data_IF_843080785351
#
_entry.id   IF_843080785351
#
_cell.length_a   1.000
_cell.length_b   1.000
_cell.length_c   1.000
_cell.angle_alpha   90.00
_cell.angle_beta   90.00
_cell.angle_gamma   90.00
#
_symmetry.space_group_name_H-M   'P 1'
#
loop_
_entity.id
_entity.type
_entity.pdbx_description
1 polymer ?
#
# COMPACT_ATOMS: atom_id res chain seq x y z
N UNK A 1 -17.55 26.45 21.48
CA UNK A 1 -16.18 25.67 21.56
C UNK A 1 -15.57 25.30 20.77
N UNK A 2 -14.49 25.78 20.56
CA UNK A 2 -13.40 25.81 20.05
C UNK A 2 -13.28 24.75 19.25
N UNK A 3 -12.96 25.06 17.97
CA UNK A 3 -12.35 23.49 17.18
C UNK A 3 -11.07 23.77 17.05
N UNK A 4 -10.51 22.84 18.35
CA UNK A 4 -9.39 22.17 18.91
C UNK A 4 -8.77 21.27 17.83
N UNK A 5 -8.58 21.52 16.54
CA UNK A 5 -7.94 20.45 15.77
C UNK A 5 -6.95 21.20 14.94
N UNK A 6 -5.72 21.49 15.59
CA UNK A 6 -4.75 22.23 14.41
C UNK A 6 -4.45 21.51 13.66
N UNK A 7 -4.13 20.08 13.17
CA UNK A 7 -3.71 19.53 12.66
C UNK A 7 -4.71 18.81 10.91
N UNK A 8 -5.51 19.84 10.61
CA UNK A 8 -6.18 19.83 9.72
C UNK A 8 -5.89 20.61 8.09
N UNK A 9 -4.89 21.31 8.49
CA UNK A 9 -4.69 22.32 7.40
C UNK A 9 -3.67 21.59 6.40
N UNK A 10 -2.97 20.64 6.32
CA UNK A 10 -2.08 19.94 5.79
C UNK A 10 -2.43 18.56 5.97
N UNK A 11 -2.96 17.98 4.78
CA UNK A 11 -2.68 16.62 4.11
C UNK A 11 -1.50 16.28 3.53
N UNK A 12 -0.44 16.23 4.45
CA UNK A 12 0.69 15.74 4.16
C UNK A 12 0.87 14.43 4.56
N UNK A 13 1.33 13.15 3.86
CA UNK A 13 1.98 11.74 4.63
C UNK A 13 3.07 11.47 3.72
N UNK A 14 3.95 10.60 4.56
CA UNK A 14 5.20 9.74 3.91
C UNK A 14 4.70 8.97 3.76
N UNK A 15 5.24 8.54 2.39
CA UNK A 15 4.86 7.23 1.67
C UNK A 15 5.85 6.26 1.92
N UNK A 16 5.68 5.08 1.59
CA UNK A 16 6.57 4.05 1.82
C UNK A 16 5.75 2.63 1.16
N UNK A 17 6.83 1.73 0.31
CA UNK A 17 6.58 1.13 -0.66
C UNK A 17 6.88 -0.68 0.35
N UNK A 18 6.34 -1.42 0.39
CA UNK A 18 6.65 -2.66 1.19
C UNK A 18 6.44 -4.24 0.85
N UNK A 19 6.92 -5.11 0.15
CA UNK A 19 6.98 -6.50 -0.45
C UNK A 19 6.00 -7.35 0.34
N UNK A 20 6.13 -7.47 1.56
CA UNK A 20 5.04 -7.87 2.31
C UNK A 20 4.44 -6.96 3.39
N UNK A 21 3.00 -6.70 3.01
CA UNK A 21 2.41 -5.54 3.31
C UNK A 21 1.67 -6.44 4.76
N UNK A 22 0.97 -7.41 4.08
CA UNK A 22 0.77 -8.22 5.04
C UNK A 22 1.30 -8.84 6.53
N UNK A 23 2.38 -9.44 6.48
CA UNK A 23 3.61 -9.24 7.34
C UNK A 23 4.25 -8.11 8.29
N UNK A 24 3.85 -7.08 7.12
CA UNK A 24 4.40 -5.68 8.26
C UNK A 24 3.00 -5.28 8.88
N UNK A 25 2.05 -5.55 8.34
CA UNK A 25 1.00 -5.09 9.21
C UNK A 25 0.35 -5.77 10.29
N UNK A 26 0.88 -7.02 10.28
CA UNK A 26 0.62 -8.08 11.61
C UNK A 26 1.42 -7.49 12.68
N UNK A 27 3.09 -6.66 12.49
CA UNK A 27 3.51 -6.48 13.17
C UNK A 27 3.42 -5.31 13.66
N UNK A 28 2.98 -4.51 12.98
CA UNK A 28 2.43 -2.97 13.43
C UNK A 28 1.18 -3.09 14.40
N UNK A 29 0.25 -4.21 14.24
CA UNK A 29 -1.11 -4.38 14.94
C UNK A 29 -0.48 -4.88 16.28
N UNK A 30 0.50 -5.87 16.79
CA UNK A 30 1.17 -6.33 17.52
C UNK A 30 1.63 -5.30 18.27
N UNK A 31 2.14 -4.05 18.43
CA UNK A 31 2.32 -2.97 18.94
C UNK A 31 1.22 -1.59 18.74
N UNK A 32 2.18 -0.94 19.46
CA UNK A 32 1.00 0.60 20.67
C UNK A 32 1.02 1.45 19.47
N UNK A 33 1.40 1.31 17.98
CA UNK A 33 0.89 1.63 16.89
C UNK A 33 -0.61 2.31 16.65
N UNK A 34 -0.86 3.82 16.30
CA UNK A 34 -2.56 4.57 15.94
C UNK A 34 -2.61 4.38 14.81
N UNK A 35 -3.38 3.13 13.79
CA UNK A 35 -3.88 2.66 13.01
C UNK A 35 -5.02 4.11 12.34
N UNK A 36 -5.08 4.55 11.60
CA UNK A 36 -5.81 5.49 10.73
C UNK A 36 -6.82 4.55 9.97
N UNK A 37 -6.24 3.70 9.24
CA UNK A 37 -6.97 2.66 8.58
C UNK A 37 -6.00 1.75 8.58
N UNK A 38 -6.92 0.17 8.48
CA UNK A 38 -6.40 -0.98 7.98
C UNK A 38 -6.04 -0.98 6.54
N UNK A 39 -5.16 -2.46 6.42
CA UNK A 39 -5.31 -2.83 4.61
C UNK A 39 -6.48 -2.47 3.93
N UNK A 40 -6.24 -1.30 3.28
CA UNK A 40 -7.40 -1.55 1.80
C UNK A 40 -6.92 -1.78 0.81
N UNK A 41 -7.82 -1.65 -0.27
CA UNK A 41 -7.21 -1.82 -1.66
C UNK A 41 -7.63 -0.66 -2.52
N UNK A 42 -6.91 0.02 -2.81
CA UNK A 42 -7.10 1.13 -4.26
C UNK A 42 -7.40 0.58 -4.95
N UNK A 43 -8.20 1.17 -6.10
CA UNK A 43 -8.25 1.18 -7.46
C UNK A 43 -8.00 0.95 -8.29
N UNK A 44 -6.62 1.06 -8.44
CA UNK A 44 -5.61 0.50 -9.35
C UNK A 44 -4.82 -0.69 -8.59
N UNK A 45 -5.78 -1.39 -7.72
CA UNK A 45 -5.18 -2.74 -7.46
C UNK A 45 -4.16 -3.08 -5.81
N UNK A 46 -3.47 -1.79 -6.34
CA UNK A 46 -3.05 -1.67 -4.55
C UNK A 46 -2.87 -1.60 -3.16
N UNK A 47 -2.98 -2.52 -2.64
CA UNK A 47 -3.42 -2.28 -1.14
C UNK A 47 -2.24 -1.45 -0.09
N UNK A 48 -2.42 -1.12 0.45
CA UNK A 48 -1.97 -0.20 1.62
C UNK A 48 -2.36 -0.18 3.08
N UNK A 49 -1.69 0.57 4.02
CA UNK A 49 -2.44 0.95 5.06
C UNK A 49 -2.17 2.80 5.77
N UNK A 50 -2.67 2.78 6.91
CA UNK A 50 -2.46 4.35 7.29
C UNK A 50 -2.26 4.35 8.81
N UNK A 51 -0.86 4.96 9.58
CA UNK A 51 -0.71 4.97 10.61
C UNK A 51 -0.36 6.70 11.24
N UNK A 52 -0.42 6.93 12.17
CA UNK A 52 0.15 7.68 12.81
C UNK A 52 1.93 7.58 13.17
N UNK A 53 2.71 8.58 13.39
CA UNK A 53 3.87 8.20 13.98
C UNK A 53 3.50 8.65 15.97
N UNK A 54 4.29 8.80 16.42
CA UNK A 54 4.42 9.46 17.70
C UNK A 54 4.21 11.02 17.90
N UNK A 55 4.11 11.79 16.54
CA UNK A 55 4.47 12.57 16.64
C UNK A 55 2.77 13.60 15.78
N UNK A 56 2.09 12.13 15.12
CA UNK A 56 0.89 12.60 15.09
C UNK A 56 0.89 12.91 12.85
N UNK A 57 2.54 12.84 12.92
CA UNK A 57 1.96 12.72 10.77
C UNK A 57 1.68 11.51 10.83
N UNK A 58 0.85 11.58 9.29
CA UNK A 58 0.71 10.44 8.71
C UNK A 58 1.43 9.92 7.59
N UNK A 59 2.02 8.53 7.89
CA UNK A 59 2.29 7.41 7.55
C UNK A 59 1.57 6.91 6.69
N UNK A 60 1.68 6.11 5.72
CA UNK A 60 1.28 5.60 4.56
C UNK A 60 2.32 4.78 3.90
N UNK A 61 2.31 3.41 3.99
CA UNK A 61 2.51 1.77 3.63
C UNK A 61 1.93 1.12 2.48
N UNK A 62 2.37 1.09 1.55
CA UNK A 62 1.66 0.50 0.40
C UNK A 62 2.52 -0.73 -0.27
N UNK A 63 1.88 -1.68 -0.84
CA UNK A 63 2.61 -2.69 -1.48
C UNK A 63 3.76 -2.07 -2.97
N UNK A 64 4.85 -2.47 -2.98
CA UNK A 64 5.24 -1.76 -3.78
C UNK A 64 4.74 -2.49 -5.07
N UNK A 65 4.79 -2.00 -6.70
CA UNK A 65 4.21 -2.27 -7.70
C UNK A 65 4.15 -3.82 -7.91
N UNK A 66 6.02 -4.15 -8.07
CA UNK A 66 6.59 -5.84 -8.26
C UNK A 66 5.15 -6.96 -7.32
N UNK A 67 4.96 -6.13 -6.19
CA UNK A 67 4.13 -7.30 -5.46
C UNK A 67 2.58 -7.02 -5.53
N UNK A 68 2.19 -5.89 -6.11
CA UNK A 68 0.91 -6.13 -6.50
C UNK A 68 1.00 -7.17 -7.90
N UNK A 69 1.61 -6.87 -8.76
CA UNK A 69 2.21 -7.79 -10.16
C UNK A 69 1.83 -9.11 -9.95
N UNK A 70 2.90 -9.79 -8.45
CA UNK A 70 3.02 -10.79 -8.20
C UNK A 70 1.61 -11.51 -7.21
N UNK A 71 0.76 -10.98 -6.69
CA UNK A 71 0.10 -11.20 -5.99
C UNK A 71 -1.41 -11.46 -7.21
N UNK A 72 -1.30 -10.20 -8.00
CA UNK A 72 -2.23 -10.70 -8.90
C UNK A 72 -2.31 -12.02 -9.78
N UNK A 73 -1.13 -12.07 -10.17
CA UNK A 73 -0.41 -13.01 -10.95
C UNK A 73 -0.88 -14.18 -10.58
N UNK A 74 -0.43 -14.55 -9.08
CA UNK A 74 -0.65 -15.62 -8.37
C UNK A 74 -1.93 -15.95 -8.00
N UNK A 75 -3.04 -14.97 -8.20
CA UNK A 75 -4.26 -15.20 -7.91
C UNK A 75 -4.78 -15.78 -9.41
N UNK A 76 -3.93 -15.98 -10.72
CA UNK A 76 -4.56 -16.40 -11.67
C UNK A 76 -4.76 -15.70 -12.79
N UNK A 77 -4.66 -14.19 -12.79
CA UNK A 77 -4.60 -13.05 -13.49
C UNK A 77 -3.61 -13.03 -14.55
N UNK A 78 -4.50 -12.90 -16.02
CA UNK A 78 -4.00 -12.78 -16.90
C UNK A 78 -3.26 -11.49 -17.12
N UNK A 79 -1.78 -10.99 -17.79
CA UNK A 79 -1.11 -10.04 -18.38
C UNK A 79 -1.99 -8.65 -18.55
N UNK A 80 -2.91 -8.93 -19.06
CA UNK A 80 -3.85 -8.09 -20.02
C UNK A 80 -5.02 -7.48 -18.39
N UNK A 81 -5.41 -8.56 -17.94
CA UNK A 81 -6.18 -8.20 -16.73
C UNK A 81 -5.40 -7.18 -15.71
N UNK A 82 -3.65 -7.66 -14.91
CA UNK A 82 -3.01 -7.05 -14.36
C UNK A 82 -2.40 -5.75 -15.53
N UNK A 83 -2.46 -5.60 -16.08
CA UNK A 83 -1.65 -4.36 -16.68
C UNK A 83 -3.23 -2.91 -17.06
N UNK A 84 -4.67 -3.15 -17.09
CA UNK A 84 -5.72 -3.15 -16.65
C UNK A 84 -6.06 -2.44 -15.34
N UNK A 85 -5.99 -3.16 -14.33
CA UNK A 85 -5.94 -2.90 -12.88
C UNK A 85 -4.76 -1.94 -12.67
N UNK A 86 -3.21 -2.27 -12.47
CA UNK A 86 -2.22 -1.97 -11.93
C UNK A 86 -2.03 -0.74 -12.86
N UNK A 87 -2.53 -0.16 -13.45
CA UNK A 87 -2.04 0.60 -14.72
C UNK A 87 -0.20 0.53 -15.21
N UNK A 88 0.03 -0.97 -14.76
CA UNK A 88 1.47 -0.44 -15.42
C UNK A 88 1.69 -1.00 -16.81
N UNK A 89 3.60 -0.72 -17.09
CA UNK A 89 3.31 -1.10 -18.94
C UNK A 89 3.64 -2.53 -18.64
N UNK A 90 2.98 -2.90 -20.03
CA UNK A 90 3.19 -4.65 -20.25
C UNK A 90 4.66 -5.00 -20.02
N UNK A 91 5.62 -4.28 -19.98
CA UNK A 91 7.09 -4.46 -20.33
C UNK A 91 7.45 -4.80 -19.15
N UNK A 92 6.89 -3.99 -17.78
CA UNK A 92 7.18 -3.95 -16.35
C UNK A 92 7.02 -5.25 -15.93
N UNK A 93 5.55 -5.58 -15.99
CA UNK A 93 4.67 -6.74 -15.83
C UNK A 93 5.92 -7.74 -15.89
N UNK A 94 6.40 -8.25 -17.19
CA UNK A 94 6.75 -9.08 -17.71
C UNK A 94 8.19 -9.53 -17.34
N UNK A 95 8.82 -8.48 -16.94
CA UNK A 95 10.03 -8.42 -16.01
C UNK A 95 9.92 -8.67 -15.14
N UNK A 96 8.87 -8.55 -14.21
CA UNK A 96 8.46 -8.91 -12.71
C UNK A 96 8.49 -10.20 -12.83
N UNK A 97 7.48 -10.82 -13.51
CA UNK A 97 7.29 -12.15 -13.66
C UNK A 97 8.50 -13.37 -13.53
N UNK A 98 9.13 -12.66 -14.63
CA UNK A 98 10.54 -13.02 -14.74
C UNK A 98 12.01 -13.01 -13.38
N UNK A 99 11.89 -12.56 -12.78
CA UNK A 99 12.69 -12.15 -12.12
C UNK A 99 12.49 -12.61 -10.66
N UNK A 100 11.52 -12.72 -10.74
CA UNK A 100 10.89 -14.21 -9.72
C UNK A 100 10.50 -15.02 -10.06
N UNK A 101 10.09 -16.18 -10.62
CA UNK A 101 9.64 -17.48 -11.45
C UNK A 101 11.10 -18.64 -10.91
#
# INVERSE_FOLDING_TARGET
>A
MILDQPHQLLHVSLYFEFDNLDKLFETITEREVKIIHPIIEHAWGQRGFRIYDPDDHIIEISETMEAVILRLHNQGWTIDEIKKASMMPEDFIKMTLQKRA
#
